data_IF_813460979128
#
_entry.id   IF_813460979128
#
_cell.length_a   1.000
_cell.length_b   1.000
_cell.length_c   1.000
_cell.angle_alpha   90.00
_cell.angle_beta   90.00
_cell.angle_gamma   90.00
#
_symmetry.space_group_name_H-M   'P 1'
#
loop_
_entity.id
_entity.type
_entity.pdbx_description
1 polymer ?
#
# COMPACT_ATOMS: atom_id res chain seq x y z
N UNK A 1 20.98 31.35 -17.77
CA UNK A 1 21.09 29.99 -17.91
C UNK A 1 21.40 29.28 -16.33
N UNK A 2 20.98 28.66 -15.59
CA UNK A 2 21.01 28.36 -14.32
C UNK A 2 21.55 26.91 -14.44
N UNK A 3 22.53 26.54 -14.36
CA UNK A 3 22.32 24.94 -14.14
C UNK A 3 22.03 24.27 -12.87
N UNK A 4 20.89 23.03 -13.44
CA UNK A 4 20.00 22.08 -12.29
C UNK A 4 21.03 21.83 -12.12
N UNK A 5 21.04 21.62 -10.60
CA UNK A 5 21.96 20.56 -9.88
C UNK A 5 21.46 18.80 -9.90
N UNK A 6 23.18 18.28 -11.08
CA UNK A 6 22.88 17.15 -11.39
C UNK A 6 22.65 16.24 -9.48
N UNK A 7 22.02 15.25 -9.64
CA UNK A 7 21.95 14.33 -8.23
C UNK A 7 23.09 13.22 -8.55
N UNK A 8 23.10 12.97 -7.76
CA UNK A 8 24.32 12.04 -7.21
C UNK A 8 24.20 10.59 -8.09
N UNK A 9 25.04 10.09 -8.54
CA UNK A 9 24.84 8.88 -9.65
C UNK A 9 24.51 7.65 -8.81
N UNK A 10 23.58 7.05 -8.01
CA UNK A 10 23.91 5.72 -7.22
C UNK A 10 24.62 4.91 -7.66
N UNK A 11 25.24 4.51 -7.22
CA UNK A 11 26.06 3.64 -7.87
C UNK A 11 25.49 2.34 -7.76
N UNK A 12 25.58 1.65 -8.69
CA UNK A 12 25.17 0.32 -9.15
C UNK A 12 25.34 -0.25 -7.89
N UNK A 13 24.18 -1.42 -7.52
CA UNK A 13 24.34 -2.85 -6.48
C UNK A 13 25.22 -3.16 -6.55
N UNK A 14 26.38 -3.58 -5.52
CA UNK A 14 27.70 -4.84 -5.38
C UNK A 14 27.12 -6.10 -5.98
N UNK A 15 27.58 -6.82 -7.17
CA UNK A 15 27.66 -7.84 -7.12
C UNK A 15 27.89 -8.59 -5.96
N UNK A 16 26.60 -9.46 -5.70
CA UNK A 16 26.82 -10.36 -4.71
C UNK A 16 25.94 -10.36 -3.10
N UNK A 17 25.38 -8.82 -3.28
CA UNK A 17 23.99 -9.10 -2.00
C UNK A 17 23.09 -10.13 -2.46
N UNK A 18 23.10 -11.32 -1.50
CA UNK A 18 22.17 -12.09 -1.59
C UNK A 18 20.75 -11.38 -1.81
N UNK A 19 19.85 -11.33 -2.93
CA UNK A 19 18.73 -10.32 -2.81
C UNK A 19 17.87 -10.91 -1.73
N UNK A 20 17.31 -10.25 -0.73
CA UNK A 20 16.53 -10.49 0.17
C UNK A 20 15.04 -10.64 -0.69
N UNK A 21 14.35 -11.84 -0.97
CA UNK A 21 13.17 -12.01 -1.09
C UNK A 21 12.12 -10.73 -1.00
N UNK A 22 11.99 -10.45 -1.50
CA UNK A 22 10.45 -8.89 -1.65
C UNK A 22 9.61 -8.90 -1.10
N UNK A 23 9.48 -8.38 0.46
CA UNK A 23 8.29 -8.99 1.18
C UNK A 23 7.36 -7.93 1.24
N UNK A 24 6.15 -8.07 1.26
CA UNK A 24 5.31 -6.89 0.98
C UNK A 24 4.20 -7.25 2.28
N UNK A 25 4.25 -6.00 3.48
CA UNK A 25 3.06 -6.44 4.96
C UNK A 25 1.72 -5.66 3.93
N UNK A 26 0.56 -6.40 4.43
CA UNK A 26 -1.01 -5.99 4.11
C UNK A 26 -1.37 -5.65 5.42
N UNK A 27 -1.28 -4.72 6.10
CA UNK A 27 -2.29 -4.33 7.43
C UNK A 27 -3.42 -4.20 7.15
N UNK A 28 -4.62 -4.54 7.31
CA UNK A 28 -5.49 -4.49 6.95
C UNK A 28 -6.63 -5.81 6.14
N UNK A 29 -6.76 -6.61 6.71
CA UNK A 29 -7.46 -7.52 5.45
C UNK A 29 -8.99 -7.52 4.96
N UNK A 30 -9.68 -6.42 5.15
CA UNK A 30 -10.71 -6.27 4.50
C UNK A 30 -10.83 -6.05 2.99
N UNK A 31 -12.17 -5.50 2.53
CA UNK A 31 -11.98 -6.26 0.88
C UNK A 31 -11.03 -4.84 0.37
N UNK A 32 -10.08 -4.37 0.43
CA UNK A 32 -9.22 -3.77 -0.32
C UNK A 32 -7.59 -4.29 -0.22
N UNK A 33 -7.26 -4.76 0.89
CA UNK A 33 -6.24 -5.38 1.54
C UNK A 33 -6.39 -6.68 0.95
N UNK A 34 -7.56 -8.14 1.10
CA UNK A 34 -7.19 -9.03 0.44
C UNK A 34 -7.36 -9.03 -1.29
N UNK A 35 -7.56 -7.74 -1.81
CA UNK A 35 -7.58 -7.86 -3.15
C UNK A 35 -6.64 -7.33 -3.69
N UNK A 36 -6.04 -6.43 -3.06
CA UNK A 36 -4.63 -5.50 -3.32
C UNK A 36 -3.57 -6.76 -3.05
N UNK A 37 -3.37 -7.89 -2.21
CA UNK A 37 -2.95 -9.38 -1.93
C UNK A 37 -2.79 -10.18 -3.02
N UNK A 38 -4.56 -10.51 -3.66
CA UNK A 38 -4.57 -11.31 -4.38
C UNK A 38 -3.75 -10.54 -5.73
N UNK A 39 -4.20 -9.19 -6.20
CA UNK A 39 -3.28 -8.72 -7.29
C UNK A 39 -2.03 -8.92 -7.23
N UNK A 40 -1.28 -8.97 -6.37
CA UNK A 40 0.07 -8.78 -5.76
C UNK A 40 0.42 -10.20 -6.28
N UNK A 41 -0.33 -11.06 -5.78
CA UNK A 41 0.09 -12.62 -5.99
C UNK A 41 0.18 -12.69 -7.15
N UNK A 42 -0.71 -12.49 -8.06
CA UNK A 42 -0.82 -12.62 -9.61
C UNK A 42 -0.36 -11.95 -10.20
N UNK A 43 0.18 -10.44 -10.11
CA UNK A 43 1.20 -9.72 -10.10
C UNK A 43 3.32 -10.47 -10.50
N UNK A 44 3.30 -11.28 -9.32
CA UNK A 44 4.30 -12.30 -8.61
C UNK A 44 5.69 -10.77 -8.30
N UNK A 45 4.99 -9.84 -8.36
CA UNK A 45 6.13 -8.61 -7.91
C UNK A 45 6.84 -8.81 -6.27
N UNK A 46 5.97 -10.21 -5.62
CA UNK A 46 6.40 -10.04 -4.01
C UNK A 46 6.40 -11.58 -3.92
N UNK A 47 7.96 -12.08 -3.39
CA UNK A 47 8.18 -13.38 -2.75
C UNK A 47 7.26 -14.07 -1.86
N UNK A 48 6.96 -12.65 -0.81
CA UNK A 48 6.43 -13.09 0.33
C UNK A 48 5.59 -12.31 0.52
N UNK A 49 4.51 -12.70 1.10
CA UNK A 49 3.01 -11.60 1.48
C UNK A 49 3.31 -11.96 3.01
N UNK A 50 2.81 -11.17 4.06
CA UNK A 50 2.00 -11.31 4.96
C UNK A 50 0.76 -10.28 5.57
N UNK A 51 0.24 -11.41 5.38
CA UNK A 51 -1.36 -10.48 6.35
C UNK A 51 -1.27 -10.35 7.57
N UNK A 52 -1.59 -9.22 8.02
CA UNK A 52 -1.79 -8.50 9.58
C UNK A 52 -3.16 -7.80 9.30
N UNK A 53 -4.25 -8.36 10.49
CA UNK A 53 -5.31 -8.15 10.48
C UNK A 53 -5.26 -7.75 12.09
N UNK A 54 -5.75 -7.07 12.62
CA UNK A 54 -6.43 -6.86 14.30
C UNK A 54 -7.66 -8.06 14.74
N UNK A 55 -8.49 -8.95 13.79
CA UNK A 55 -9.19 -10.11 13.51
C UNK A 55 -8.18 -11.46 12.86
N UNK A 56 -7.12 -11.67 14.08
CA UNK A 56 -6.31 -13.01 13.58
C UNK A 56 -7.06 -13.92 12.88
N UNK A 57 -7.72 -14.58 12.86
CA UNK A 57 -8.47 -15.60 12.38
C UNK A 57 -9.26 -15.05 11.07
N UNK A 58 -9.48 -14.03 10.90
CA UNK A 58 -9.44 -13.04 9.12
C UNK A 58 -8.43 -13.27 8.82
N UNK A 59 -7.38 -13.20 9.29
CA UNK A 59 -6.14 -13.15 8.59
C UNK A 59 -5.73 -13.80 7.98
N UNK A 60 -5.72 -15.04 8.80
CA UNK A 60 -5.93 -16.48 8.46
C UNK A 60 -6.51 -17.25 7.10
N UNK A 61 -7.38 -16.98 7.58
CA UNK A 61 -8.76 -17.26 6.44
C UNK A 61 -8.49 -16.84 5.27
N UNK A 62 -8.32 -15.05 5.18
CA UNK A 62 -7.62 -14.78 3.84
C UNK A 62 -5.99 -15.02 3.27
N UNK A 63 -5.03 -15.69 4.16
CA UNK A 63 -4.28 -16.43 3.71
C UNK A 63 -3.72 -17.30 3.19
N UNK A 64 -4.79 -18.22 3.81
CA UNK A 64 -5.36 -19.87 3.18
C UNK A 64 -5.94 -19.76 2.03
N UNK A 65 -6.62 -18.89 1.65
CA UNK A 65 -7.80 -18.65 0.43
C UNK A 65 -6.73 -18.20 -0.79
N UNK A 66 -5.32 -17.11 -0.14
CA UNK A 66 -4.43 -16.78 -1.44
C UNK A 66 -3.27 -18.10 -1.44
N UNK A 67 -2.88 -18.62 -0.20
CA UNK A 67 -2.35 -19.73 -0.74
C UNK A 67 -2.78 -20.97 -1.35
N UNK A 68 -4.21 -21.59 -1.83
CA UNK A 68 -5.00 -22.42 -2.72
C UNK A 68 -4.98 -21.85 -4.05
N UNK A 69 -4.52 -20.29 -3.99
CA UNK A 69 -4.44 -19.60 -5.42
C UNK A 69 -2.84 -19.77 -6.31
N UNK A 70 -1.80 -20.10 -4.84
CA UNK A 70 -0.42 -20.00 -5.69
C UNK A 70 -0.10 -21.30 -6.78
N UNK A 71 -0.73 -22.42 -6.97
CA UNK A 71 -0.80 -23.53 -7.96
C UNK A 71 -1.07 -22.88 -8.93
N UNK A 72 -1.56 -21.66 -9.36
CA UNK A 72 -2.62 -21.50 -10.44
C UNK A 72 -1.72 -19.73 -10.40
N UNK A 73 -0.36 -19.23 -9.96
CA UNK A 73 -0.34 -18.04 -9.77
C UNK A 73 1.26 -18.15 -9.91
N UNK A 74 1.98 -17.06 -9.30
CA UNK A 74 3.42 -17.53 -8.89
C UNK A 74 3.72 -17.88 -8.08
N UNK A 75 4.50 -18.50 -7.44
CA UNK A 75 5.40 -19.25 -6.56
C UNK A 75 5.12 -17.88 -5.34
N UNK A 76 5.17 -17.84 -4.52
CA UNK A 76 5.01 -16.46 -3.12
C UNK A 76 4.42 -17.14 -1.78
N UNK A 77 5.58 -16.74 -0.68
CA UNK A 77 5.50 -17.20 0.44
C UNK A 77 4.27 -16.50 1.14
N UNK A 78 2.79 -17.26 1.27
CA UNK A 78 1.81 -16.01 1.96
C UNK A 78 1.46 -16.45 3.78
N UNK A 79 1.72 -15.80 4.64
CA UNK A 79 1.26 -16.45 5.72
C UNK A 79 0.03 -15.22 6.65
N UNK A 80 -0.73 -15.48 7.85
CA UNK A 80 -0.93 -14.36 8.73
C UNK A 80 -0.15 -14.22 9.81
N UNK A 81 0.33 -12.94 9.90
CA UNK A 81 0.97 -13.00 10.95
C UNK A 81 0.87 -11.74 11.72
N UNK A 82 1.41 -10.60 12.13
CA UNK A 82 1.27 -9.50 13.56
C UNK A 82 2.19 -8.64 12.73
N UNK A 83 1.96 -7.43 13.39
CA UNK A 83 2.48 -6.16 13.00
C UNK A 83 3.70 -6.53 13.20
N UNK A 84 4.76 -7.40 13.95
CA UNK A 84 6.60 -7.37 14.46
C UNK A 84 6.97 -8.54 12.80
N UNK A 85 5.97 -8.73 12.30
CA UNK A 85 6.45 -9.93 11.06
C UNK A 85 6.48 -8.62 9.50
N UNK A 86 6.15 -7.72 10.14
CA UNK A 86 6.33 -6.91 9.27
C UNK A 86 7.47 -6.05 8.60
N UNK A 87 8.53 -6.66 9.56
CA UNK A 87 9.97 -6.40 9.59
C UNK A 87 10.37 -7.13 8.78
N UNK A 88 11.28 -6.47 7.99
CA UNK A 88 12.68 -6.50 6.09
C UNK A 88 11.23 -6.37 5.24
N UNK A 89 9.91 -5.84 5.61
CA UNK A 89 9.01 -6.21 4.34
C UNK A 89 9.84 -4.71 3.50
N UNK A 90 9.59 -4.53 1.90
CA UNK A 90 9.93 -3.29 1.28
C UNK A 90 9.16 -2.87 1.50
N UNK A 91 7.95 -2.64 1.58
CA UNK A 91 6.54 -2.20 1.68
C UNK A 91 5.57 -2.87 2.46
N UNK A 92 5.19 -1.32 3.65
CA UNK A 92 3.89 -2.09 4.25
C UNK A 92 3.07 -1.21 3.98
N UNK A 93 1.83 -1.81 3.41
CA UNK A 93 0.44 -1.45 2.91
C UNK A 93 -0.38 -1.27 4.01
N UNK A 94 -0.97 -0.04 4.29
CA UNK A 94 -1.85 0.10 5.07
C UNK A 94 -3.12 0.39 4.78
N UNK A 95 -4.29 -1.01 5.27
CA UNK A 95 -5.70 -0.81 4.35
C UNK A 95 -6.42 -0.76 5.88
N UNK A 96 -6.38 -0.47 6.70
CA UNK A 96 -6.71 -1.01 7.95
C UNK A 96 -7.69 0.06 7.89
N UNK A 97 -8.79 0.08 8.52
CA UNK A 97 -9.43 1.09 8.68
C UNK A 97 -10.74 0.87 8.89
N UNK A 98 -11.58 1.78 9.35
CA UNK A 98 -13.71 1.71 9.60
C UNK A 98 -14.00 1.90 8.22
N UNK A 99 -14.89 1.51 7.84
CA UNK A 99 -15.77 1.46 6.72
C UNK A 99 -17.05 2.67 7.56
N UNK A 100 -17.78 3.93 6.70
CA UNK A 100 -18.45 5.11 6.79
C UNK A 100 -19.62 4.11 7.17
N UNK A 101 -20.13 4.19 8.11
CA UNK A 101 -21.57 3.70 8.73
C UNK A 101 -22.60 4.79 8.22
N UNK A 102 -23.75 4.24 7.90
CA UNK A 102 -25.16 5.10 7.43
C UNK A 102 -25.15 5.66 8.61
N UNK A 103 -25.95 7.53 8.31
CA UNK A 103 -25.62 8.18 9.21
C UNK A 103 -24.68 9.08 9.88
N UNK A 104 -23.12 8.54 9.41
CA UNK A 104 -22.04 8.91 9.92
C UNK A 104 -21.30 10.21 9.10
N UNK A 105 -21.17 11.00 9.26
CA UNK A 105 -20.51 11.83 8.57
C UNK A 105 -18.73 11.54 7.99
N UNK A 106 -18.36 12.39 7.08
CA UNK A 106 -16.87 12.29 6.78
C UNK A 106 -15.83 12.66 7.96
N UNK A 107 -16.19 13.78 8.96
CA UNK A 107 -15.11 13.85 10.39
C UNK A 107 -15.86 12.50 11.30
N UNK A 108 -16.25 11.97 11.55
CA UNK A 108 -16.17 10.48 12.42
C UNK A 108 -15.49 9.85 11.91
N UNK A 109 -15.62 9.94 10.24
CA UNK A 109 -14.81 8.35 9.99
C UNK A 109 -13.43 8.80 10.16
N UNK A 110 -12.73 10.13 10.29
CA UNK A 110 -11.79 10.21 10.29
C UNK A 110 -11.17 10.57 11.23
N UNK A 111 -11.67 10.43 12.25
CA UNK A 111 -11.56 10.76 13.78
C UNK A 111 -11.31 9.04 14.32
N UNK A 112 -12.14 8.28 13.68
CA UNK A 112 -12.50 6.55 14.04
C UNK A 112 -10.89 6.09 13.18
N UNK A 113 -10.91 6.63 11.65
CA UNK A 113 -9.40 6.09 10.79
C UNK A 113 -8.36 6.49 11.63
N UNK A 114 -8.29 7.92 12.76
CA UNK A 114 -7.14 8.62 13.08
C UNK A 114 -6.30 7.72 14.33
N UNK A 115 -7.64 7.29 15.44
CA UNK A 115 -7.07 6.62 16.52
C UNK A 115 -6.74 5.23 15.72
N UNK A 116 -7.19 4.56 15.25
CA UNK A 116 -6.59 3.19 13.92
C UNK A 116 -5.14 3.22 14.07
N UNK A 117 -4.99 4.40 13.20
CA UNK A 117 -3.30 4.59 12.53
C UNK A 117 -2.38 5.23 13.95
N UNK A 118 -3.17 5.69 15.40
CA UNK A 118 -2.04 6.37 16.34
C UNK A 118 -1.25 5.32 17.03
N UNK A 119 -2.41 3.70 16.77
CA UNK A 119 -2.03 2.49 17.37
C UNK A 119 -0.98 1.94 16.01
N UNK A 120 -1.29 1.69 15.10
CA UNK A 120 -0.71 0.87 14.32
C UNK A 120 0.80 1.81 13.15
N UNK A 121 0.50 2.88 13.11
CA UNK A 121 1.59 3.20 12.24
C UNK A 121 2.45 3.33 12.91
N UNK A 122 2.74 3.74 14.14
CA UNK A 122 3.77 3.51 15.08
C UNK A 122 4.32 2.61 15.75
N UNK A 123 3.79 1.73 15.19
CA UNK A 123 4.07 0.08 15.47
C UNK A 123 4.76 -0.82 14.19
N UNK A 124 3.66 -0.10 13.35
CA UNK A 124 4.30 -0.78 11.84
C UNK A 124 6.04 -0.18 11.88
N UNK A 125 6.10 1.07 11.89
CA UNK A 125 7.13 1.83 11.84
C UNK A 125 8.72 1.47 12.95
N UNK A 126 8.24 0.84 13.86
CA UNK A 126 8.98 0.30 15.37
C UNK A 126 9.49 -1.21 14.11
N UNK A 127 8.44 -1.72 14.06
CA UNK A 127 8.84 -3.25 13.75
C UNK A 127 9.88 -3.16 11.88
N UNK A 128 9.79 -1.91 11.24
CA UNK A 128 10.19 -2.05 9.96
C UNK A 128 10.85 -0.72 9.57
N UNK A 129 11.66 -0.18 10.53
CA UNK A 129 12.05 1.32 10.19
C UNK A 129 13.07 1.73 9.15
N UNK A 130 13.02 0.56 8.22
CA UNK A 130 13.58 1.09 6.60
C UNK A 130 13.05 0.48 5.77
N UNK A 131 11.33 0.17 6.37
CA UNK A 131 10.78 0.00 4.54
C UNK A 131 9.84 1.38 4.44
N UNK A 132 9.32 0.90 3.34
CA UNK A 132 7.98 2.03 3.03
C UNK A 132 6.74 1.78 3.48
N UNK A 133 5.89 2.86 4.05
CA UNK A 133 4.84 2.84 4.99
C UNK A 133 3.46 3.23 3.56
N UNK A 134 3.32 2.26 2.57
CA UNK A 134 1.64 3.01 1.39
C UNK A 134 0.66 2.81 2.10
N UNK A 135 -0.71 4.15 2.41
CA UNK A 135 -1.83 4.23 2.75
C UNK A 135 -2.74 4.18 1.54
N UNK A 136 -3.47 3.36 2.11
CA UNK A 136 -4.40 3.15 1.11
C UNK A 136 -5.87 3.47 2.18
N UNK A 137 -5.93 3.51 3.21
CA UNK A 137 -7.03 4.10 3.96
C UNK A 137 -7.24 5.10 3.71
N UNK A 138 -8.68 5.69 3.30
CA UNK A 138 -9.77 6.56 2.83
C UNK A 138 -10.05 7.55 4.34
N UNK A 139 -9.91 8.67 4.48
CA UNK A 139 -9.37 9.63 3.76
C UNK A 139 -7.67 9.94 3.43
N UNK A 140 -7.62 9.23 2.48
CA UNK A 140 -6.19 9.08 1.74
C UNK A 140 -4.88 10.31 2.44
N UNK A 141 -5.50 10.86 1.80
CA UNK A 141 -4.22 12.32 2.07
C UNK A 141 -3.94 12.73 3.21
N UNK A 142 -5.28 12.83 4.34
CA UNK A 142 -5.15 13.23 5.62
C UNK A 142 -4.66 12.14 6.15
N UNK A 143 -5.08 11.19 5.89
CA UNK A 143 -4.48 9.28 6.77
C UNK A 143 -2.71 9.53 6.57
N UNK A 144 -2.48 9.68 5.26
CA UNK A 144 -1.07 9.98 4.78
C UNK A 144 0.00 10.81 5.41
N UNK A 145 -0.81 12.13 5.25
CA UNK A 145 -0.38 12.84 6.50
C UNK A 145 0.19 12.51 7.61
N UNK A 146 -0.76 11.95 8.55
CA UNK A 146 -1.20 11.94 9.55
C UNK A 146 -0.21 10.83 9.96
N UNK A 147 -0.36 9.81 8.87
CA UNK A 147 1.01 8.44 8.97
C UNK A 147 2.12 8.91 9.02
N UNK A 148 2.13 9.90 8.45
CA UNK A 148 3.69 10.42 8.16
C UNK A 148 4.44 11.67 9.48
N UNK A 149 3.60 12.13 9.83
CA UNK A 149 3.61 12.68 11.55
C UNK A 149 3.55 11.66 12.36
N UNK A 150 3.20 10.63 12.50
CA UNK A 150 3.33 9.59 14.15
C UNK A 150 4.22 8.49 13.08
N UNK A 151 4.62 8.17 12.63
CA UNK A 151 5.88 7.30 11.91
C UNK A 151 6.90 7.74 12.61
N UNK A 152 7.61 8.55 12.71
CA UNK A 152 8.80 9.40 12.44
C UNK A 152 9.85 8.86 11.32
N UNK A 153 9.43 8.20 10.33
CA UNK A 153 9.67 7.66 9.60
C UNK A 153 10.12 9.37 7.93
N UNK A 154 11.32 9.24 7.63
CA UNK A 154 11.08 10.14 6.52
C UNK A 154 10.27 10.55 5.32
N UNK A 155 10.17 11.44 4.82
CA UNK A 155 9.00 11.92 3.89
C UNK A 155 8.59 10.87 3.17
N UNK A 156 9.75 10.76 2.16
CA UNK A 156 10.11 10.05 0.99
C UNK A 156 9.59 8.16 1.46
N UNK A 157 9.15 8.23 2.38
CA UNK A 157 9.51 6.13 3.06
C UNK A 157 7.53 6.38 4.05
N UNK A 158 6.90 7.71 3.80
CA UNK A 158 5.34 7.87 3.91
C UNK A 158 4.61 8.23 2.33
N UNK A 159 4.45 6.98 1.76
CA UNK A 159 3.51 7.76 1.09
C UNK A 159 1.80 6.99 0.61
N UNK A 160 0.67 8.14 0.33
CA UNK A 160 -0.25 7.83 -0.01
C UNK A 160 -0.84 7.43 -1.29
N UNK A 161 -1.60 6.52 -1.57
CA UNK A 161 -2.06 5.91 -2.69
C UNK A 161 -2.94 7.18 -3.93
N UNK A 162 -3.58 7.73 -2.85
CA UNK A 162 -3.36 9.51 -3.40
C UNK A 162 -4.45 9.38 -5.17
N UNK A 163 -4.06 9.73 -5.91
CA UNK A 163 -5.18 9.81 -7.37
C UNK A 163 -4.60 9.19 -8.02
N UNK A 164 -3.96 7.56 -7.94
CA UNK A 164 -3.54 6.60 -9.22
C UNK A 164 -4.50 6.07 -9.43
N UNK A 165 -5.95 6.07 -8.35
CA UNK A 165 -6.61 5.15 -9.14
C UNK A 165 -7.46 6.18 -10.01
N UNK A 166 -7.71 7.43 -9.69
CA UNK A 166 -8.16 8.83 -10.31
C UNK A 166 -7.98 8.59 -12.18
N UNK A 167 -6.17 8.40 -11.72
CA UNK A 167 -5.52 8.12 -12.96
C UNK A 167 -5.83 7.05 -13.91
N UNK A 168 -5.63 5.87 -13.03
CA UNK A 168 -6.30 4.78 -13.85
C UNK A 168 -8.03 5.06 -14.79
N UNK A 169 -8.62 5.80 -13.96
CA UNK A 169 -10.21 5.54 -14.41
C UNK A 169 -9.87 6.86 -15.23
N UNK A 170 -9.51 7.74 -15.34
CA UNK A 170 -9.03 9.17 -16.32
C UNK A 170 -8.45 8.27 -17.54
N UNK A 171 -7.32 7.32 -17.37
CA UNK A 171 -6.74 6.73 -18.80
C UNK A 171 -7.61 5.79 -19.43
N UNK A 172 -8.74 5.11 -18.28
CA UNK A 172 -9.40 4.21 -19.03
C UNK A 172 -10.67 4.54 -19.99
N UNK A 173 -11.16 6.33 -19.51
CA UNK A 173 -12.09 6.75 -20.29
C UNK A 173 -11.65 7.53 -21.57
N UNK A 174 -10.39 7.75 -21.34
CA UNK A 174 -9.94 8.61 -22.64
C UNK A 174 -9.63 7.50 -23.43
N UNK A 175 -9.17 6.56 -23.18
CA UNK A 175 -8.59 5.35 -24.27
C UNK A 175 -9.54 5.10 -24.54
N UNK A 176 -11.25 4.70 -23.91
CA UNK A 176 -12.16 4.18 -24.69
C UNK A 176 -13.16 5.10 -25.64
N UNK A 177 -12.50 6.90 -25.09
CA UNK A 177 -13.31 7.55 -25.82
C UNK A 177 -12.74 7.80 -27.64
N UNK A 178 -11.46 7.43 -27.37
CA UNK A 178 -10.22 7.52 -28.79
C UNK A 178 -10.28 6.65 -29.28
N UNK A 179 -10.84 5.21 -28.81
CA UNK A 179 -10.33 3.74 -29.42
C UNK A 179 -8.96 3.38 -29.43
N UNK A 180 -8.67 3.72 -28.28
CA UNK A 180 -6.89 3.32 -28.01
C UNK A 180 -6.43 2.31 -26.58
N UNK A 181 -5.59 1.52 -26.77
CA UNK A 181 -5.22 0.86 -26.11
C UNK A 181 -4.99 1.69 -24.81
N UNK A 182 -5.66 1.60 -23.28
CA UNK A 182 -5.58 2.57 -22.16
C UNK A 182 -3.97 2.48 -21.54
N UNK A 183 -3.01 1.67 -22.24
CA UNK A 183 -1.78 1.40 -21.72
C UNK A 183 -0.67 2.24 -22.25
N UNK A 184 -1.46 2.89 -23.89
CA UNK A 184 -0.81 4.15 -24.72
C UNK A 184 -1.09 5.34 -24.47
N UNK A 185 -2.48 5.67 -23.31
CA UNK A 185 -2.40 6.99 -22.63
C UNK A 185 -1.88 7.33 -21.24
N UNK A 186 -1.29 8.48 -21.69
CA UNK A 186 -0.25 9.17 -21.07
C UNK A 186 -0.97 10.53 -20.39
N UNK A 187 -1.92 10.39 -18.98
CA UNK A 187 -2.49 11.46 -18.53
C UNK A 187 -2.45 10.99 -17.12
N UNK A 188 -2.41 12.28 -15.98
CA UNK A 188 -2.23 12.05 -14.66
C UNK A 188 -3.27 13.00 -13.99
N UNK A 189 -3.73 12.60 -13.00
CA UNK A 189 -4.55 13.24 -12.33
C UNK A 189 -3.70 13.82 -10.98
N UNK A 190 -3.90 14.60 -10.29
CA UNK A 190 -2.62 15.17 -9.70
C UNK A 190 -3.74 16.17 -8.43
N UNK A 191 -2.85 16.17 -7.15
CA UNK A 191 -4.21 16.77 -6.03
C UNK A 191 -4.57 15.93 -5.35
N UNK A 192 -5.64 16.38 -4.20
CA UNK A 192 -6.35 15.22 -3.32
C UNK A 192 -7.71 14.82 -3.61
N UNK A 193 -7.31 13.63 -3.27
CA UNK A 193 -8.11 11.82 -4.01
C UNK A 193 -9.32 12.39 -3.02
N UNK A 194 -10.66 12.93 -3.80
CA UNK A 194 -11.94 13.69 -3.13
C UNK A 194 -12.94 13.09 -3.83
N UNK A 195 -13.73 13.84 -3.66
CA UNK A 195 -15.40 13.90 -4.44
C UNK A 195 -16.12 15.56 -4.64
N UNK A 196 -14.56 15.67 -4.68
CA UNK A 196 -14.50 17.30 -4.96
C UNK A 196 -13.94 17.75 -6.37
#
# INVERSE_FOLDING_TARGET
MSELPRLPAQGAPEPGAAAHPTRVAVVGTGAVGSTFAFSLLLSGLAAEIVLVDANARKAEGEAMDLMHTVPFARTTRIWAGTVADCAGAAISVISAGAGQKPGETRIDLVKKNAAIFREIVPAVARANPDGIILVATNPVDVLAYLAFRISGLPAARVLGSGTILDTARFRALLAEHYGVDPRSVHAYIAGEHGDT
#
